data_IF_155716261547
#
_entry.id   IF_155716261547
#
_cell.length_a   1.000
_cell.length_b   1.000
_cell.length_c   1.000
_cell.angle_alpha   90.00
_cell.angle_beta   90.00
_cell.angle_gamma   90.00
#
_symmetry.space_group_name_H-M   'P 1'
#
loop_
_entity.id
_entity.type
_entity.pdbx_description
1 polymer ?
#
# COMPACT_ATOMS: atom_id res chain seq x y z
N UNK A 1 -0.97 -1.09 19.05
CA UNK A 1 -2.19 -0.63 17.31
C UNK A 1 -1.59 1.25 17.77
N UNK A 2 -1.36 2.18 16.64
CA UNK A 2 -1.51 3.72 16.95
C UNK A 2 -2.11 3.42 15.73
N UNK A 3 -2.84 4.89 15.73
CA UNK A 3 -3.48 5.87 14.42
C UNK A 3 -2.59 6.27 13.65
N UNK A 4 -2.57 5.80 12.24
CA UNK A 4 -1.42 6.20 11.28
C UNK A 4 -2.14 6.69 9.80
N UNK A 5 -2.11 7.99 10.11
CA UNK A 5 -3.08 8.58 8.86
C UNK A 5 -2.10 9.37 8.08
N UNK A 6 -1.70 8.28 7.07
CA UNK A 6 -0.80 8.39 6.11
C UNK A 6 -0.67 7.99 4.73
N UNK A 7 -0.35 9.08 3.68
CA UNK A 7 0.18 8.19 2.26
C UNK A 7 1.48 7.84 2.31
N UNK A 8 1.31 6.24 2.14
CA UNK A 8 2.81 5.71 2.01
C UNK A 8 2.80 5.01 0.34
N UNK A 9 3.81 5.51 -0.34
CA UNK A 9 4.16 5.18 -1.91
C UNK A 9 5.58 4.30 -1.14
N UNK A 10 5.77 3.33 -2.10
CA UNK A 10 6.73 2.45 -2.17
C UNK A 10 6.92 1.74 -3.76
N UNK A 11 7.83 3.46 -4.27
CA UNK A 11 8.08 2.99 -5.59
C UNK A 11 8.85 1.70 -6.30
N UNK A 12 9.28 1.15 -5.71
CA UNK A 12 9.38 -0.43 -6.22
C UNK A 12 9.75 -1.51 -5.07
N UNK A 13 8.38 -2.09 -5.10
CA UNK A 13 8.63 -3.18 -4.08
C UNK A 13 9.66 -4.60 -4.15
N UNK A 14 9.70 -4.71 -5.82
CA UNK A 14 10.87 -5.85 -6.16
C UNK A 14 12.61 -5.01 -5.07
N UNK A 15 12.64 -3.90 -5.39
CA UNK A 15 13.99 -3.22 -5.24
C UNK A 15 13.79 -3.00 -3.49
N UNK A 16 13.10 -3.15 -2.77
CA UNK A 16 13.10 -2.28 -1.35
C UNK A 16 13.01 -3.95 -0.97
N UNK A 17 12.48 -4.98 -1.77
CA UNK A 17 12.94 -6.42 -0.90
C UNK A 17 14.52 -7.17 -1.37
N UNK A 18 15.40 -5.96 -2.00
CA UNK A 18 16.34 -6.89 -3.16
C UNK A 18 15.82 -8.27 -3.36
N UNK A 19 14.79 -7.88 -4.31
CA UNK A 19 14.28 -9.74 -4.78
C UNK A 19 14.60 -8.99 -6.58
N UNK A 20 15.21 -10.03 -7.06
CA UNK A 20 15.56 -10.01 -8.75
C UNK A 20 14.82 -10.92 -9.58
N UNK A 21 13.89 -11.60 -8.50
CA UNK A 21 12.56 -12.66 -8.89
C UNK A 21 11.46 -11.33 -9.77
N UNK A 22 11.28 -12.05 -11.02
CA UNK A 22 10.10 -11.09 -11.72
C UNK A 22 9.15 -11.62 -11.68
N UNK A 23 8.37 -12.75 -11.12
CA UNK A 23 7.23 -13.77 -11.07
C UNK A 23 6.66 -14.57 -12.61
N UNK A 24 6.43 -14.98 -12.28
CA UNK A 24 5.31 -15.72 -13.61
C UNK A 24 3.59 -14.99 -13.44
N UNK A 25 3.37 -14.71 -14.83
CA UNK A 25 1.75 -14.07 -15.24
C UNK A 25 1.54 -15.38 -16.26
N UNK A 26 0.13 -15.80 -16.37
CA UNK A 26 -0.35 -16.92 -17.43
C UNK A 26 0.33 -17.84 -17.73
N UNK A 27 1.16 -18.72 -16.43
CA UNK A 27 2.29 -19.82 -16.70
C UNK A 27 3.71 -19.01 -17.42
N UNK A 28 3.82 -17.92 -18.21
CA UNK A 28 4.74 -17.59 -18.75
C UNK A 28 5.23 -16.52 -17.53
N UNK A 29 6.81 -16.82 -17.96
CA UNK A 29 8.42 -15.92 -16.92
C UNK A 29 7.66 -14.83 -17.60
N UNK A 30 7.62 -13.86 -16.62
CA UNK A 30 8.21 -12.15 -16.76
C UNK A 30 9.11 -11.68 -17.07
N UNK A 31 9.36 -11.22 -18.04
CA UNK A 31 10.82 -10.81 -18.90
C UNK A 31 11.22 -9.59 -18.38
N UNK A 32 10.73 -8.81 -17.50
CA UNK A 32 10.66 -6.98 -17.72
C UNK A 32 9.48 -6.83 -16.45
N UNK A 33 10.04 -6.29 -15.35
CA UNK A 33 8.79 -5.18 -14.20
C UNK A 33 9.51 -3.73 -14.65
N UNK A 34 8.94 -3.22 -15.23
CA UNK A 34 8.62 -1.48 -15.57
C UNK A 34 8.74 -0.93 -14.15
N UNK A 35 7.50 -1.23 -13.67
CA UNK A 35 6.81 -0.90 -11.84
C UNK A 35 6.28 -2.04 -11.67
N UNK A 36 6.08 -1.57 -10.19
CA UNK A 36 6.14 -2.67 -9.26
C UNK A 36 5.26 -1.45 -8.10
N UNK A 37 5.04 -0.81 -8.26
CA UNK A 37 4.31 0.23 -7.08
C UNK A 37 3.33 -0.62 -5.80
N UNK A 38 3.97 0.32 -4.54
CA UNK A 38 2.59 -0.01 -4.09
C UNK A 38 2.48 1.60 -3.21
N UNK A 39 1.23 1.59 -3.31
CA UNK A 39 0.20 2.99 -2.70
C UNK A 39 -0.41 2.43 -1.54
N UNK A 40 -0.72 2.94 -0.56
CA UNK A 40 -1.56 3.09 0.36
C UNK A 40 -1.71 4.00 1.56
N UNK A 41 -3.19 4.42 1.73
CA UNK A 41 -3.43 5.55 2.63
C UNK A 41 -3.92 4.25 3.81
N UNK A 42 -2.72 4.72 5.22
CA UNK A 42 -2.88 3.52 6.40
C UNK A 42 -4.18 4.98 7.23
N UNK A 43 -4.68 3.61 7.95
CA UNK A 43 -5.19 4.16 8.96
C UNK A 43 -4.86 3.85 10.52
N UNK A 44 -3.71 2.70 10.95
CA UNK A 44 -3.22 1.64 11.79
C UNK A 44 -1.91 1.72 11.40
N UNK A 45 -1.26 1.55 12.46
CA UNK A 45 0.01 0.56 12.29
C UNK A 45 0.45 -0.03 13.61
N UNK A 46 1.09 -0.88 13.44
CA UNK A 46 1.65 -2.03 14.57
C UNK A 46 3.05 -2.87 14.54
N UNK A 47 3.44 -2.23 15.34
CA UNK A 47 4.81 -3.31 15.50
C UNK A 47 4.43 -4.68 16.35
N UNK A 48 4.90 -5.64 15.82
CA UNK A 48 4.72 -7.16 16.82
C UNK A 48 6.08 -7.81 16.96
N UNK A 49 6.38 -7.93 17.91
CA UNK A 49 7.97 -8.60 18.04
C UNK A 49 7.83 -10.25 18.35
N UNK A 50 8.52 -10.99 17.28
CA UNK A 50 8.83 -12.46 17.69
C UNK A 50 9.83 -12.56 17.63
N UNK A 51 10.36 -14.17 17.41
CA UNK A 51 11.55 -14.74 17.83
C UNK A 51 12.44 -14.43 16.57
N UNK A 52 11.85 -14.40 15.44
CA UNK A 52 12.18 -14.41 14.13
C UNK A 52 12.76 -12.83 13.50
N UNK A 53 12.07 -11.48 14.50
CA UNK A 53 12.41 -10.09 14.36
C UNK A 53 11.25 -9.55 14.84
N UNK A 54 11.19 -8.38 14.70
CA UNK A 54 10.12 -7.52 14.36
C UNK A 54 9.45 -7.47 13.10
N UNK A 55 7.71 -7.73 13.08
CA UNK A 55 6.68 -7.44 11.95
C UNK A 55 6.54 -6.00 12.03
N UNK A 56 6.54 -5.32 11.49
CA UNK A 56 5.59 -3.67 11.02
C UNK A 56 4.22 -3.85 10.27
N UNK A 57 3.14 -4.27 11.15
CA UNK A 57 2.10 -4.15 10.15
C UNK A 57 1.13 -2.65 9.90
N UNK A 58 0.73 -2.42 8.87
CA UNK A 58 0.30 -1.10 8.50
C UNK A 58 -1.07 -1.39 7.93
N UNK A 59 -1.92 -1.23 7.92
CA UNK A 59 -3.62 -1.32 7.55
C UNK A 59 -4.41 0.03 7.31
N UNK A 60 -5.11 -0.32 5.86
CA UNK A 60 -5.68 0.73 5.43
C UNK A 60 -6.24 0.09 3.89
N UNK A 61 -6.12 1.35 2.86
CA UNK A 61 -6.56 0.89 1.78
C UNK A 61 -5.64 0.69 0.61
N UNK A 62 -5.12 -0.06 0.07
CA UNK A 62 -3.75 0.17 -1.04
C UNK A 62 -3.89 -0.75 -2.45
N UNK A 63 -2.76 -0.08 -2.84
CA UNK A 63 -2.70 -0.75 -4.65
C UNK A 63 -1.53 -0.97 -4.66
N UNK A 64 -1.18 -2.80 -5.06
CA UNK A 64 -0.18 -2.93 -6.13
C UNK A 64 -0.64 -2.73 -6.83
N UNK A 65 0.32 -1.92 -7.86
CA UNK A 65 0.09 -1.87 -8.85
C UNK A 65 1.36 -2.14 -9.84
N UNK A 66 1.13 -3.20 -11.33
CA UNK A 66 2.29 -3.65 -12.11
C UNK A 66 2.16 -3.35 -12.95
N UNK A 67 3.32 -2.54 -13.97
CA UNK A 67 3.33 -2.81 -15.57
C UNK A 67 4.95 -3.40 -15.34
N UNK A 68 4.72 -4.39 -16.34
CA UNK A 68 5.57 -5.43 -16.72
C UNK A 68 5.37 -5.87 -18.49
N UNK A 69 6.13 -7.12 -18.98
CA UNK A 69 6.42 -7.48 -20.34
C UNK A 69 6.30 -9.28 -19.94
N UNK A 70 5.61 -9.32 -20.66
CA UNK A 70 6.26 -11.17 -20.97
C UNK A 70 6.95 -11.19 -22.51
N UNK A 71 6.82 -10.51 -23.35
CA UNK A 71 7.40 -10.45 -24.35
C UNK A 71 7.94 -9.13 -24.51
N UNK A 72 9.56 -9.02 -25.25
CA UNK A 72 9.58 -7.63 -25.57
C UNK A 72 8.64 -6.79 -26.27
N UNK A 73 8.80 -5.60 -25.65
CA UNK A 73 7.93 -4.21 -26.30
C UNK A 73 6.23 -4.45 -26.10
N UNK A 74 5.64 -4.99 -25.14
CA UNK A 74 4.45 -5.41 -25.13
C UNK A 74 3.82 -5.39 -23.23
N UNK A 75 3.75 -4.29 -22.56
CA UNK A 75 3.36 -3.90 -21.68
C UNK A 75 1.60 -4.52 -21.19
N UNK A 76 1.82 -5.31 -20.35
CA UNK A 76 0.48 -5.46 -19.63
C UNK A 76 0.89 -4.96 -18.11
N UNK A 77 -0.60 -4.06 -17.98
CA UNK A 77 -0.77 -3.48 -16.79
C UNK A 77 -1.69 -4.83 -15.95
N UNK A 78 -1.45 -4.74 -14.52
CA UNK A 78 -1.66 -5.69 -13.42
C UNK A 78 -1.68 -4.84 -12.02
N UNK A 79 -2.43 -5.29 -11.38
CA UNK A 79 -3.17 -4.23 -10.14
C UNK A 79 -3.76 -5.39 -8.94
N UNK A 80 -3.43 -5.36 -7.86
CA UNK A 80 -4.11 -6.10 -6.68
C UNK A 80 -3.97 -4.74 -5.34
N UNK A 81 -5.69 -5.36 -4.77
CA UNK A 81 -5.95 -4.60 -4.23
C UNK A 81 -5.03 -4.99 -2.46
N UNK A 82 -4.88 -4.30 -1.41
CA UNK A 82 -4.46 -4.68 -0.39
C UNK A 82 -4.95 -3.95 1.16
N UNK A 83 -5.18 -4.18 1.69
CA UNK A 83 -5.74 -3.70 2.90
C UNK A 83 -5.10 -3.51 4.10
N UNK A 84 -3.46 -4.83 3.91
CA UNK A 84 -2.56 -5.03 4.88
C UNK A 84 -1.34 -4.87 4.20
N UNK A 85 -0.64 -4.29 5.00
CA UNK A 85 1.35 -4.16 4.87
C UNK A 85 2.12 -5.03 5.65
N UNK A 86 2.90 -5.77 5.95
CA UNK A 86 3.46 -6.50 6.50
C UNK A 86 5.03 -6.24 6.33
N UNK A 87 5.39 -5.23 6.74
CA UNK A 87 7.06 -5.43 6.65
C UNK A 87 7.93 -5.67 7.86
N UNK A 88 9.01 -6.95 7.43
CA UNK A 88 10.27 -7.53 8.44
C UNK A 88 10.83 -6.86 8.92
N UNK A 89 11.65 -6.51 10.12
CA UNK A 89 12.44 -5.09 10.28
C UNK A 89 13.77 -4.79 9.36
N UNK A 90 14.05 -6.20 8.54
CA UNK A 90 15.29 -5.44 8.02
C UNK A 90 14.61 -4.88 6.65
N UNK A 91 13.57 -4.82 6.42
CA UNK A 91 12.73 -4.13 5.24
C UNK A 91 12.48 -2.86 5.32
N UNK A 92 11.83 -2.73 7.00
CA UNK A 92 11.50 -1.36 7.14
C UNK A 92 12.45 -0.73 7.74
N UNK A 93 13.99 -1.22 8.07
CA UNK A 93 15.07 -0.28 8.25
C UNK A 93 15.82 -0.05 7.01
N UNK A 94 15.85 -0.78 6.13
CA UNK A 94 16.06 -0.49 4.60
C UNK A 94 15.33 0.90 4.29
N UNK A 95 13.84 1.06 3.86
CA UNK A 95 13.13 1.98 3.76
C UNK A 95 13.36 3.12 4.26
N UNK A 96 13.22 2.94 5.76
CA UNK A 96 14.05 4.79 6.96
C UNK A 96 14.73 5.29 6.54
N UNK A 97 15.97 4.08 6.42
CA UNK A 97 17.66 4.38 6.18
C UNK A 97 17.83 4.74 4.57
N UNK A 98 16.85 4.70 3.97
CA UNK A 98 17.59 4.76 2.57
C UNK A 98 17.92 6.25 2.46
N UNK A 99 18.86 6.97 1.31
CA UNK A 99 18.92 7.96 1.18
C UNK A 99 17.98 9.04 0.81
N UNK A 100 17.68 10.17 1.46
CA UNK A 100 16.47 11.17 1.10
C UNK A 100 16.82 11.60 -0.61
N UNK A 101 15.84 12.50 -0.81
CA UNK A 101 15.52 12.39 -2.41
C UNK A 101 15.24 13.81 -2.09
N UNK A 102 14.53 14.41 -0.79
CA UNK A 102 14.12 16.03 -0.43
C UNK A 102 13.50 16.02 1.03
N UNK A 103 13.58 16.78 1.20
CA UNK A 103 12.87 17.17 2.61
C UNK A 103 13.42 16.93 4.24
N UNK A 104 15.16 16.48 3.97
CA UNK A 104 15.63 16.26 4.63
C UNK A 104 15.55 16.96 6.63
N UNK A 105 15.06 18.20 6.71
CA UNK A 105 14.56 18.24 7.79
C UNK A 105 13.25 18.68 8.25
N UNK A 106 12.43 17.69 7.49
CA UNK A 106 10.81 17.92 7.94
C UNK A 106 10.51 16.61 8.94
N UNK A 107 10.48 16.48 9.76
CA UNK A 107 10.14 16.02 10.77
C UNK A 107 8.87 14.30 10.14
N UNK A 108 8.12 15.16 9.52
CA UNK A 108 6.94 14.43 9.28
C UNK A 108 6.86 13.98 7.52
N UNK A 109 7.08 14.90 6.86
CA UNK A 109 7.78 13.97 5.65
C UNK A 109 8.40 13.29 4.95
N UNK A 110 8.58 12.14 4.98
CA UNK A 110 9.83 11.19 4.37
C UNK A 110 9.87 11.05 2.91
N UNK A 111 10.45 11.35 2.03
CA UNK A 111 10.78 11.34 0.63
C UNK A 111 12.45 10.83 0.25
N UNK A 112 12.57 9.58 0.54
CA UNK A 112 13.66 8.99 0.58
C UNK A 112 13.77 7.90 -1.26
N UNK A 113 14.79 7.12 -1.42
CA UNK A 113 14.56 6.31 -2.75
C UNK A 113 13.77 5.02 -2.38
N UNK A 114 13.35 4.61 -1.32
CA UNK A 114 12.85 3.50 -1.10
C UNK A 114 11.15 3.68 -1.20
N UNK A 115 10.87 4.95 -0.07
CA UNK A 115 9.79 4.78 0.14
C UNK A 115 9.12 7.16 0.04
N UNK A 116 8.12 7.05 0.27
CA UNK A 116 7.51 8.21 0.47
C UNK A 116 5.86 7.95 1.43
N UNK A 117 6.65 8.85 2.21
CA UNK A 117 5.60 8.91 3.77
C UNK A 117 4.82 10.37 3.78
N UNK A 118 3.48 10.47 3.64
CA UNK A 118 2.85 11.89 4.01
C UNK A 118 2.01 11.69 4.36
N UNK A 119 2.16 12.29 5.76
CA UNK A 119 0.61 12.79 6.55
C UNK A 119 -0.93 13.40 6.10
N UNK A 120 -1.57 12.95 6.11
CA UNK A 120 -2.92 13.07 5.85
C UNK A 120 -3.41 14.70 6.24
N UNK A 121 -2.41 14.95 7.37
CA UNK A 121 -3.15 16.41 7.86
C UNK A 121 -1.73 16.99 8.15
N UNK A 122 -1.48 18.32 7.13
CA UNK A 122 -0.42 18.90 7.26
C UNK A 122 -0.48 20.34 8.07
N UNK A 123 -1.71 20.29 8.98
CA UNK A 123 -2.49 21.50 9.52
C UNK A 123 -1.30 22.26 10.72
N UNK A 124 -0.47 21.48 11.05
CA UNK A 124 0.56 21.84 11.94
C UNK A 124 1.70 22.43 11.21
N UNK A 125 1.79 22.27 9.68
CA UNK A 125 2.59 23.37 9.54
C UNK A 125 2.53 24.85 8.88
N UNK A 126 3.19 25.82 8.42
CA UNK A 126 3.46 27.01 8.54
C UNK A 126 2.71 26.97 6.84
N UNK A 127 1.97 28.18 6.21
CA UNK A 127 1.80 28.57 4.76
C UNK A 127 2.89 27.73 3.66
N UNK A 128 3.68 28.48 4.35
CA UNK A 128 5.10 28.64 3.42
C UNK A 128 5.60 27.15 3.38
N UNK A 129 5.59 26.01 4.31
CA UNK A 129 5.90 24.52 4.54
C UNK A 129 5.27 24.11 3.81
N UNK A 130 3.69 24.25 4.28
CA UNK A 130 2.76 23.75 2.68
C UNK A 130 2.91 23.75 1.79
N UNK A 131 3.21 25.35 1.24
CA UNK A 131 3.48 25.61 -0.06
C UNK A 131 4.42 24.63 -0.87
N UNK A 132 5.80 24.97 -0.08
CA UNK A 132 6.81 23.57 -0.07
C UNK A 132 6.95 22.64 -0.45
N UNK A 133 6.03 21.71 0.42
CA UNK A 133 6.45 20.28 0.76
C UNK A 133 4.84 20.16 -0.74
N UNK A 134 3.75 21.03 -1.35
CA UNK A 134 3.07 20.91 -2.28
C UNK A 134 4.43 20.91 -3.46
N UNK A 135 4.92 21.59 -3.27
CA UNK A 135 5.85 21.69 -4.77
C UNK A 135 6.57 20.61 -4.98
N UNK A 136 6.98 19.98 -3.71
CA UNK A 136 8.18 18.82 -3.59
C UNK A 136 7.34 17.75 -4.38
N UNK A 137 6.27 17.37 -3.44
CA UNK A 137 5.63 16.21 -3.64
C UNK A 137 4.54 16.21 -5.23
N UNK A 138 4.39 17.41 -5.49
CA UNK A 138 4.01 17.30 -7.01
C UNK A 138 4.91 16.95 -8.30
N UNK A 139 6.36 17.98 -7.94
CA UNK A 139 7.27 17.03 -8.85
C UNK A 139 7.67 15.80 -8.52
N UNK A 140 7.81 15.12 -7.26
CA UNK A 140 8.61 14.12 -7.13
C UNK A 140 7.51 12.04 -6.94
N UNK A 141 6.34 12.75 -6.60
CA UNK A 141 5.44 12.35 -6.38
C UNK A 141 4.23 11.51 -6.91
N UNK A 142 2.96 13.06 -7.33
CA UNK A 142 1.95 13.17 -8.17
C UNK A 142 2.07 13.23 -9.71
N UNK A 143 2.92 13.53 -10.27
CA UNK A 143 3.63 13.62 -11.43
C UNK A 143 4.27 11.97 -11.87
N UNK A 144 5.16 11.71 -11.04
CA UNK A 144 5.86 10.65 -11.72
C UNK A 144 4.73 9.43 -11.30
N UNK A 145 3.70 9.45 -10.37
CA UNK A 145 2.86 8.39 -9.92
C UNK A 145 1.61 8.12 -10.41
N UNK A 146 1.48 9.44 -11.46
CA UNK A 146 -0.31 9.66 -11.39
C UNK A 146 -0.84 8.44 -11.83
N UNK A 147 -0.29 7.69 -12.44
CA UNK A 147 -0.99 6.47 -13.22
C UNK A 147 -1.63 6.12 -12.04
N UNK A 148 -0.29 4.92 -10.82
CA UNK A 148 -0.78 4.76 -9.78
C UNK A 148 -1.94 5.40 -9.11
N UNK A 149 -1.57 6.75 -9.07
CA UNK A 149 -2.65 7.08 -7.82
C UNK A 149 -3.87 6.99 -8.59
N UNK A 150 -4.25 7.55 -9.87
CA UNK A 150 -5.23 7.58 -10.48
C UNK A 150 -5.78 6.18 -10.47
N UNK A 151 -4.99 4.90 -10.64
CA UNK A 151 -5.58 3.77 -10.30
C UNK A 151 -5.98 3.23 -9.18
N UNK A 152 -5.57 3.80 -8.31
CA UNK A 152 -6.25 3.19 -6.64
C UNK A 152 -7.41 4.52 -6.70
N UNK A 153 -7.45 5.30 -6.78
CA UNK A 153 -8.97 6.47 -6.50
C UNK A 153 -10.21 5.27 -7.46
N UNK A 154 -9.68 5.14 -8.88
CA UNK A 154 -10.81 4.74 -9.94
C UNK A 154 -11.24 3.13 -9.09
N UNK A 155 -10.21 2.65 -8.33
CA UNK A 155 -10.33 1.46 -7.25
C UNK A 155 -10.98 1.59 -6.05
N UNK A 156 -10.85 2.62 -5.34
CA UNK A 156 -10.90 2.81 -4.52
C UNK A 156 -12.78 3.14 -4.19
N UNK A 157 -13.34 3.99 -5.42
CA UNK A 157 -14.67 4.25 -5.51
C UNK A 157 -15.64 3.03 -6.04
N UNK A 158 -15.13 1.75 -6.01
CA UNK A 158 -15.76 0.75 -5.94
C UNK A 158 -16.48 0.25 -5.12
N UNK A 159 -17.90 -0.21 -5.35
CA UNK A 159 -19.00 -0.32 -4.08
C UNK A 159 -17.90 -1.79 -3.30
N UNK A 160 -17.46 -2.87 -4.24
CA UNK A 160 -16.94 -3.83 -3.17
C UNK A 160 -15.40 -3.90 -2.84
N UNK A 161 -14.42 -2.90 -3.11
CA UNK A 161 -13.11 -2.44 -3.48
C UNK A 161 -12.67 -2.43 -1.61
N UNK A 162 -11.42 -3.28 -1.32
CA UNK A 162 -11.07 -3.03 0.17
C UNK A 162 -12.33 -3.50 1.38
N UNK A 163 -13.47 -4.23 0.87
CA UNK A 163 -14.31 -4.88 1.72
C UNK A 163 -13.84 -5.78 2.72
N UNK A 164 -13.04 -5.35 3.60
CA UNK A 164 -12.06 -6.25 5.00
C UNK A 164 -13.48 -7.36 5.21
N UNK A 165 -14.50 -6.65 5.49
CA UNK A 165 -16.02 -7.70 6.40
C UNK A 165 -16.44 -8.48 5.18
N UNK A 166 -16.09 -8.71 3.85
CA UNK A 166 -17.03 -9.57 3.03
C UNK A 166 -16.06 -10.45 2.29
N UNK A 167 -14.52 -9.95 2.05
CA UNK A 167 -13.63 -10.59 1.37
C UNK A 167 -12.27 -10.31 1.87
N UNK A 168 -12.74 -9.93 3.32
CA UNK A 168 -11.17 -9.90 4.52
C UNK A 168 -9.85 -9.43 4.45
N UNK A 169 -8.40 -9.70 5.10
CA UNK A 169 -7.59 -9.57 4.74
C UNK A 169 -7.09 -9.71 3.25
N UNK A 170 -6.36 -8.90 2.81
CA UNK A 170 -5.51 -9.12 1.30
C UNK A 170 -4.18 -8.32 1.69
N UNK A 171 -2.98 -8.78 2.19
CA UNK A 171 -1.99 -8.56 2.77
C UNK A 171 -0.84 -9.15 1.82
N UNK A 172 0.11 -7.54 1.31
CA UNK A 172 1.56 -8.08 0.39
C UNK A 172 2.18 -7.57 1.66
N UNK A 173 3.02 -9.24 1.76
CA UNK A 173 4.39 -9.32 3.01
C UNK A 173 5.50 -9.60 2.74
N UNK A 174 6.83 -9.06 3.77
CA UNK A 174 7.76 -9.12 3.39
C UNK A 174 8.03 -10.23 4.76
N UNK A 175 7.38 -10.90 5.53
CA UNK A 175 7.54 -11.86 6.77
C UNK A 175 8.01 -12.53 6.42
N UNK A 176 9.57 -12.97 7.29
CA UNK A 176 9.84 -13.99 6.87
C UNK A 176 9.51 -15.55 6.31
N UNK A 177 8.42 -15.76 7.10
CA UNK A 177 7.76 -17.42 7.00
C UNK A 177 6.86 -16.80 5.47
N UNK A 178 6.66 -15.79 5.05
CA UNK A 178 5.96 -15.32 3.99
C UNK A 178 6.45 -14.07 2.99
N UNK A 179 7.74 -14.25 2.69
CA UNK A 179 8.54 -13.54 2.13
C UNK A 179 8.07 -13.19 0.84
N UNK A 180 8.27 -12.07 0.26
CA UNK A 180 7.48 -11.78 -1.23
C UNK A 180 6.05 -12.34 -1.57
N UNK A 181 4.98 -12.27 -0.83
CA UNK A 181 3.97 -12.99 -1.07
C UNK A 181 2.74 -12.09 -1.09
N UNK A 182 1.23 -12.55 -1.44
CA UNK A 182 -0.08 -11.89 -1.31
C UNK A 182 -0.29 -12.98 -0.68
N UNK A 183 -1.09 -12.38 0.41
CA UNK A 183 -1.91 -13.56 1.66
C UNK A 183 -3.00 -13.28 1.71
N UNK A 184 -4.76 -13.87 1.33
CA UNK A 184 -5.42 -13.94 0.97
C UNK A 184 -6.68 -14.51 2.12
N UNK A 185 -7.82 -13.82 2.93
CA UNK A 185 -8.73 -14.58 3.87
C UNK A 185 -9.39 -15.52 2.94
N UNK A 186 -9.48 -16.62 3.78
CA UNK A 186 -10.26 -17.66 2.85
C UNK A 186 -12.40 -17.46 2.90
N UNK A 187 -12.58 -16.04 2.86
CA UNK A 187 -12.95 -15.48 2.35
C UNK A 187 -13.49 -15.05 0.93
N UNK A 188 -12.63 -14.89 0.79
CA UNK A 188 -11.83 -14.48 -0.55
C UNK A 188 -11.81 -15.90 -1.86
N UNK A 189 -11.30 -17.09 -1.07
CA UNK A 189 -12.28 -18.20 -2.14
C UNK A 189 -13.70 -18.29 -2.10
N UNK A 190 -14.51 -17.98 -1.41
CA UNK A 190 -15.91 -17.79 -1.68
C UNK A 190 -16.57 -17.67 -2.91
N UNK A 191 -16.12 -16.08 -3.24
CA UNK A 191 -16.42 -15.16 -3.97
C UNK A 191 -15.73 -14.97 -5.30
N UNK A 192 -15.83 -15.12 -6.81
CA UNK A 192 -15.55 -15.73 -7.86
C UNK A 192 -14.56 -15.05 -8.65
N UNK A 193 -13.72 -14.77 -7.77
CA UNK A 193 -12.70 -13.47 -7.81
C UNK A 193 -11.13 -14.39 -8.45
N UNK A 194 -11.57 -15.18 -9.62
CA UNK A 194 -10.72 -15.80 -10.47
C UNK A 194 -9.15 -14.72 -10.99
N UNK A 195 -9.58 -13.86 -11.20
CA UNK A 195 -8.46 -13.21 -11.31
C UNK A 195 -7.26 -13.08 -10.10
N UNK A 196 -7.64 -12.78 -8.55
CA UNK A 196 -6.99 -12.36 -7.75
C UNK A 196 -6.09 -14.66 -7.60
N UNK A 197 -6.86 -15.11 -7.70
CA UNK A 197 -6.11 -16.84 -7.76
C UNK A 197 -4.87 -16.81 -8.89
N UNK A 198 -4.94 -16.13 -9.74
CA UNK A 198 -3.66 -15.97 -10.89
C UNK A 198 -2.43 -15.24 -10.71
N UNK A 199 -1.27 -16.21 -10.84
CA UNK A 199 0.16 -15.54 -10.69
C UNK A 199 0.24 -14.56 -11.28
N UNK A 200 0.69 -13.15 -10.05
CA UNK A 200 1.10 -12.06 -10.48
C UNK A 200 2.40 -11.75 -10.58
N UNK A 201 2.45 -10.70 -11.15
CA UNK A 201 4.73 -10.16 -11.50
C UNK A 201 5.34 -9.96 -10.01
N UNK A 202 5.84 -9.68 -10.43
CA UNK A 202 7.10 -9.49 -8.70
C UNK A 202 6.75 -9.80 -7.46
N UNK A 203 6.03 -11.26 -7.41
CA UNK A 203 5.39 -11.62 -6.32
C UNK A 203 5.60 -12.92 -6.39
N UNK A 204 6.22 -13.93 -5.43
CA UNK A 204 6.19 -15.09 -5.17
C UNK A 204 5.03 -16.13 -5.34
N UNK A 205 4.11 -15.88 -4.81
CA UNK A 205 2.84 -16.43 -5.31
C UNK A 205 1.61 -15.85 -4.32
N UNK A 206 0.62 -16.43 -4.19
CA UNK A 206 -0.50 -16.37 -3.61
C UNK A 206 -0.96 -16.97 -2.54
N UNK A 207 -1.16 -17.44 -1.61
CA UNK A 207 -1.75 -18.32 -0.56
C UNK A 207 -2.91 -17.78 0.46
N UNK A 208 -3.79 -18.94 0.59
CA UNK A 208 -5.05 -18.44 1.50
C UNK A 208 -4.49 -18.55 2.73
N UNK A 209 -3.89 -17.73 3.92
CA UNK A 209 -3.08 -18.15 4.85
C UNK A 209 -3.60 -16.77 5.84
N UNK A 210 -4.57 -15.88 5.19
CA UNK A 210 -4.21 -14.12 6.13
C UNK A 210 -4.64 -14.28 7.02
N UNK A 211 -6.01 -15.46 7.42
CA UNK A 211 -7.35 -15.67 8.81
C UNK A 211 -6.17 -15.90 9.51
N UNK A 212 -5.41 -16.94 9.54
CA UNK A 212 -4.51 -17.51 10.13
C UNK A 212 -3.25 -16.42 10.75
N UNK A 213 -2.60 -15.97 10.08
CA UNK A 213 -2.13 -15.00 10.58
C UNK A 213 -2.10 -13.92 11.87
N UNK A 214 -3.43 -13.39 10.73
CA UNK A 214 -4.21 -12.18 11.47
C UNK A 214 -5.01 -13.01 13.05
N UNK A 215 -5.77 -13.90 13.07
CA UNK A 215 -5.43 -14.54 14.50
C UNK A 215 -4.77 -14.85 15.39
N UNK A 216 -3.44 -15.23 14.83
CA UNK A 216 -1.90 -15.94 15.47
C UNK A 216 -1.41 -14.80 16.20
N UNK A 217 -1.72 -12.94 15.43
CA UNK A 217 -1.01 -12.07 16.21
C UNK A 217 -2.10 -11.13 16.74
N UNK A 218 -3.43 -10.66 16.89
CA UNK A 218 -4.36 -9.88 17.51
C UNK A 218 -5.52 -10.34 17.78
N UNK A 219 -5.76 -10.03 18.83
CA UNK A 219 -7.14 -10.23 19.52
C UNK A 219 -8.53 -10.20 18.75
N UNK A 220 -9.84 -10.95 19.13
CA UNK A 220 -10.96 -10.56 18.86
C UNK A 220 -11.45 -8.83 18.40
N UNK A 221 -10.55 -8.27 19.59
CA UNK A 221 -11.13 -7.18 19.94
C UNK A 221 -10.71 -5.66 18.66
N UNK A 222 -8.96 -6.42 18.72
CA UNK A 222 -8.20 -5.70 17.98
C UNK A 222 -8.37 -6.00 16.18
N UNK A 223 -8.89 -7.00 15.71
CA UNK A 223 -9.45 -7.39 14.68
C UNK A 223 -10.44 -6.47 14.32
N UNK A 224 -11.17 -6.27 15.42
CA UNK A 224 -12.81 -5.68 14.87
C UNK A 224 -12.35 -4.07 14.57
N UNK A 225 -11.34 -3.67 15.72
CA UNK A 225 -10.60 -2.20 15.20
C UNK A 225 -10.01 -2.05 14.01
N UNK A 226 -9.49 -2.97 13.55
CA UNK A 226 -8.48 -2.88 12.21
C UNK A 226 -9.65 -2.86 10.98
N UNK A 227 -11.07 -3.54 10.94
CA UNK A 227 -11.93 -3.95 9.95
C UNK A 227 -12.51 -2.89 10.17
N UNK A 228 -12.81 -1.93 11.65
CA UNK A 228 -13.67 -0.78 11.13
C UNK A 228 -12.73 0.21 10.83
N UNK A 229 -11.94 0.20 11.24
CA UNK A 229 -10.89 1.77 10.37
C UNK A 229 -10.79 1.24 8.63
N UNK A 230 -10.49 0.43 8.63
CA UNK A 230 -10.32 -0.28 7.19
C UNK A 230 -11.95 0.48 6.29
N UNK A 231 -12.73 0.27 6.81
CA UNK A 231 -14.13 0.80 6.18
C UNK A 231 -14.55 1.91 6.62
N UNK A 232 -14.42 2.84 7.75
CA UNK A 232 -14.17 4.01 8.07
C UNK A 232 -13.28 4.75 6.74
N UNK A 233 -12.07 4.24 6.53
CA UNK A 233 -11.51 4.50 5.39
C UNK A 233 -11.62 4.67 4.19
N UNK A 234 -12.50 3.53 3.71
CA UNK A 234 -13.16 3.20 2.18
C UNK A 234 -14.02 3.75 2.01
N UNK A 235 -15.17 4.40 3.26
CA UNK A 235 -16.15 4.94 3.13
C UNK A 235 -15.52 6.90 3.14
N UNK A 236 -14.69 7.25 3.50
CA UNK A 236 -13.85 8.62 3.27
C UNK A 236 -13.64 8.14 1.79
N UNK A 237 -13.49 7.20 1.15
CA UNK A 237 -12.76 7.49 -0.52
C UNK A 237 -13.73 7.41 -1.38
N UNK A 238 -15.28 7.31 -1.14
CA UNK A 238 -16.30 6.96 -1.53
C UNK A 238 -16.70 8.47 -1.97
N UNK A 239 -15.95 9.48 -0.83
CA UNK A 239 -16.30 10.53 -0.72
C UNK A 239 -15.54 11.71 -1.41
N UNK A 240 -14.60 11.28 -1.85
CA UNK A 240 -13.34 12.00 -2.50
C UNK A 240 -13.31 12.50 -3.69
N UNK A 241 -13.85 13.57 -4.09
CA UNK A 241 -14.14 14.29 -5.17
C UNK A 241 -12.80 14.69 -5.95
N UNK A 242 -12.50 14.33 -7.27
CA UNK A 242 -11.42 13.69 -7.41
C UNK A 242 -11.00 15.20 -8.39
N UNK A 243 -10.01 15.77 -8.68
CA UNK A 243 -9.36 17.28 -9.78
C UNK A 243 -8.52 16.28 -9.98
N UNK A 244 -8.43 16.01 -11.55
CA UNK A 244 -7.17 15.78 -11.93
C UNK A 244 -6.01 16.76 -12.11
N UNK A 245 -6.46 17.98 -11.74
CA UNK A 245 -5.47 19.05 -12.03
C UNK A 245 -4.92 19.19 -11.19
N UNK A 246 -5.54 18.88 -9.41
CA UNK A 246 -5.30 19.12 -8.10
C UNK A 246 -5.07 17.88 -7.68
N UNK A 247 -4.51 17.23 -7.69
CA UNK A 247 -3.78 16.01 -6.66
C UNK A 247 -3.78 16.62 -5.44
N UNK A 248 -3.65 17.50 -4.76
CA UNK A 248 -3.54 17.95 -3.22
C UNK A 248 -5.82 17.58 -3.08
N UNK A 249 -6.03 18.01 -3.93
CA UNK A 249 -7.66 17.44 -3.26
C UNK A 249 -8.12 16.19 -2.80
N UNK A 250 -7.08 15.54 -3.05
CA UNK A 250 -7.50 14.06 -2.01
C UNK A 250 -7.06 13.99 -0.73
N UNK A 251 -5.61 15.16 -0.89
CA UNK A 251 -5.76 15.10 0.61
C UNK A 251 -6.43 16.25 1.77
N UNK A 252 -6.64 17.00 1.24
CA UNK A 252 -7.88 18.08 1.34
C UNK A 252 -9.09 17.47 1.96
N UNK A 253 -9.69 16.42 1.21
CA UNK A 253 -10.89 15.75 1.13
C UNK A 253 -11.18 15.14 2.12
N UNK A 254 -9.93 13.87 2.48
CA UNK A 254 -9.70 12.90 3.40
C UNK A 254 -9.74 13.73 4.44
N UNK A 255 -8.35 14.90 4.65
CA UNK A 255 -8.51 15.21 6.19
C UNK A 255 -9.78 15.86 7.06
N UNK A 256 -10.53 16.12 5.75
CA UNK A 256 -12.41 16.65 5.82
C UNK A 256 -13.10 15.74 6.74
N UNK A 257 -12.78 14.24 6.35
CA UNK A 257 -13.21 13.31 6.76
C UNK A 257 -13.09 12.34 7.84
N UNK A 258 -11.68 12.54 8.23
CA UNK A 258 -10.96 12.25 9.35
C UNK A 258 -11.22 12.42 10.41
N UNK A 259 -11.97 11.51 11.40
CA UNK A 259 -12.16 11.89 12.60
C UNK A 259 -11.17 12.56 13.78
N UNK A 260 -11.53 13.54 14.44
CA UNK A 260 -10.53 14.39 14.98
C UNK A 260 -10.25 13.69 16.03
#
# INVERSE_FOLDING_TARGET
MVPNNMILIIPRWSELLGILFKGFYAKKIVSKIHLDTVIMITCLECAVTEKTGTSYFLFGTGLYFLKFELDSGRYILDQREINTLILSDFVYDYMVTAKEIALENDDDVILNEMAVKIPLDLSQKTGTQQVFIKGVLTRNVFIPYKEVILRMLEQGQKEDAYSALETGYKILSSHPSNFNRILLSDAFKMADHSKYIKPTAGVKNIQFVADKIMNDFFSSYELSTIKYSIKTLKHIFDKVEFDTSYLFSILETIRKELPK
#
